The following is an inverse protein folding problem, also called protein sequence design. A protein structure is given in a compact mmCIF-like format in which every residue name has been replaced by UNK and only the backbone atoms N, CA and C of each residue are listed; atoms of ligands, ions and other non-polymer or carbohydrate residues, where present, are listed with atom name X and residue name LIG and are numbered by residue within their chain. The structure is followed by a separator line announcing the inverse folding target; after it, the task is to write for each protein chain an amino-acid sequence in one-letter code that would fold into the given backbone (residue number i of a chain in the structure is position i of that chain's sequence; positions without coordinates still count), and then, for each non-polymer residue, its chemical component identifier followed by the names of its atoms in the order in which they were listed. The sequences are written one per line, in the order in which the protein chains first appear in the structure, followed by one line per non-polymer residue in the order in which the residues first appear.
data_IF_321963155954
#
_entry.id   IF_321963155954
#
_cell.length_a   1.000
_cell.length_b   1.000
_cell.length_c   1.000
_cell.angle_alpha   90.00
_cell.angle_beta   90.00
_cell.angle_gamma   90.00
#
_symmetry.space_group_name_H-M   'P 1'
#
loop_
_entity.id
_entity.type
_entity.pdbx_description
1 polymer ?
#
# COMPACT_ATOMS: atom_id res chain seq x y z
N UNK A 1 -14.78 -13.53 -15.04
CA UNK A 1 -13.72 -12.60 -16.02
C UNK A 1 -13.99 -11.18 -15.55
N UNK A 2 -12.40 -10.77 -15.39
CA UNK A 2 -12.02 -9.22 -15.11
C UNK A 2 -12.13 -8.49 -16.32
N UNK A 3 -12.83 -7.43 -16.18
CA UNK A 3 -12.90 -6.40 -17.36
C UNK A 3 -12.43 -5.17 -16.82
N UNK A 4 -12.61 -4.72 -15.83
CA UNK A 4 -12.10 -3.26 -15.55
C UNK A 4 -10.65 -3.65 -14.39
N UNK A 5 -9.66 -2.82 -14.88
CA UNK A 5 -8.77 -2.70 -13.76
C UNK A 5 -8.12 -1.44 -13.69
N UNK A 6 -8.30 -1.58 -12.10
CA UNK A 6 -7.95 -0.05 -11.45
C UNK A 6 -6.61 -0.36 -10.65
N UNK A 7 -5.76 0.90 -11.57
CA UNK A 7 -4.20 0.80 -10.96
C UNK A 7 -4.67 2.04 -9.75
N UNK A 8 -3.65 2.02 -8.94
CA UNK A 8 -3.31 2.88 -7.85
C UNK A 8 -2.21 3.16 -7.47
N UNK A 9 -1.56 3.94 -7.69
CA UNK A 9 -0.25 4.46 -7.27
C UNK A 9 -0.87 5.39 -5.52
N UNK A 10 -0.20 4.46 -4.60
CA UNK A 10 -0.47 5.06 -3.08
C UNK A 10 0.47 5.67 -2.32
N UNK A 11 0.52 6.91 -1.92
CA UNK A 11 1.48 7.46 -1.24
C UNK A 11 0.87 7.85 0.47
N UNK A 12 1.31 8.49 1.21
CA UNK A 12 0.93 8.61 2.36
C UNK A 12 -0.28 9.54 2.78
N UNK A 13 -0.45 10.94 1.60
CA UNK A 13 -1.25 11.83 1.97
C UNK A 13 -2.43 11.74 0.23
N UNK A 14 -2.14 10.92 -0.57
CA UNK A 14 -2.92 10.21 -1.38
C UNK A 14 -2.98 9.09 -2.77
N UNK A 15 -3.73 9.20 -2.98
CA UNK A 15 -3.77 8.19 -4.15
C UNK A 15 -3.84 8.88 -5.74
N UNK A 16 -3.18 8.37 -6.46
CA UNK A 16 -3.49 8.89 -7.69
C UNK A 16 -4.31 7.21 -8.47
N UNK A 17 -5.50 7.73 -8.85
CA UNK A 17 -6.28 6.34 -9.21
C UNK A 17 -6.10 6.43 -10.77
N UNK A 18 -6.44 5.04 -11.72
CA UNK A 18 -6.70 4.89 -12.79
C UNK A 18 -7.37 3.81 -13.89
N UNK A 19 -8.55 4.28 -13.89
CA UNK A 19 -9.67 2.88 -14.49
C UNK A 19 -8.97 2.57 -16.26
N UNK A 20 -8.61 1.51 -15.88
CA UNK A 20 -8.43 1.05 -17.39
C UNK A 20 -9.80 0.10 -17.60
N UNK A 21 -10.47 0.35 -19.07
CA UNK A 21 -11.56 -0.29 -19.55
C UNK A 21 -11.59 -0.84 -21.38
N UNK A 22 -11.84 -1.87 -21.53
CA UNK A 22 -11.49 -2.26 -22.62
C UNK A 22 -10.59 -1.54 -23.75
N UNK A 23 -9.24 -1.73 -22.91
CA UNK A 23 -8.13 -0.95 -23.48
C UNK A 23 -7.70 0.59 -23.32
N UNK A 24 -8.80 1.02 -22.92
CA UNK A 24 -8.65 2.59 -22.89
C UNK A 24 -8.78 3.21 -21.27
N UNK A 25 -8.17 4.30 -20.85
CA UNK A 25 -7.99 4.86 -19.70
C UNK A 25 -9.23 5.36 -19.79
N UNK A 26 -10.68 5.51 -18.42
CA UNK A 26 -11.53 5.78 -18.90
C UNK A 26 -11.48 7.17 -18.15
N UNK A 27 -10.96 7.10 -16.60
CA UNK A 27 -11.14 7.76 -15.70
C UNK A 27 -9.74 8.15 -15.34
N UNK A 28 -9.29 8.95 -14.15
CA UNK A 28 -7.88 9.60 -13.69
C UNK A 28 -8.01 10.47 -12.72
N UNK A 29 -8.26 9.67 -11.25
CA UNK A 29 -8.64 10.79 -9.91
C UNK A 29 -7.65 10.45 -9.43
N UNK A 30 -7.17 12.01 -8.11
CA UNK A 30 -6.96 12.01 -7.51
C UNK A 30 -7.47 12.32 -6.15
N UNK A 31 -7.18 11.41 -4.96
CA UNK A 31 -7.52 11.50 -3.40
C UNK A 31 -6.78 11.18 -2.43
N UNK A 32 -7.39 11.98 -1.41
CA UNK A 32 -6.71 11.52 -0.11
C UNK A 32 -6.73 10.37 0.24
N UNK A 33 -5.57 9.75 0.88
CA UNK A 33 -5.52 8.41 1.54
C UNK A 33 -6.16 8.18 3.24
N UNK A 34 -7.88 8.27 2.83
CA UNK A 34 -8.29 8.00 3.82
C UNK A 34 -9.30 7.10 3.35
N UNK A 35 -10.25 6.33 4.08
CA UNK A 35 -11.11 5.26 3.74
C UNK A 35 -12.55 5.91 3.77
N UNK A 36 -12.65 7.32 4.33
CA UNK A 36 -13.92 7.94 3.14
C UNK A 36 -13.60 8.59 1.68
N UNK A 37 -12.99 9.11 1.74
CA UNK A 37 -12.94 9.42 0.35
C UNK A 37 -12.55 8.30 -0.71
N UNK A 38 -11.42 6.97 -0.46
CA UNK A 38 -11.56 6.00 -1.27
C UNK A 38 -12.93 5.51 -1.31
N UNK A 39 -13.72 5.18 -0.32
CA UNK A 39 -14.59 5.00 -0.69
C UNK A 39 -15.69 5.45 -1.31
N UNK A 40 -15.89 6.70 -1.48
CA UNK A 40 -16.29 7.49 -2.30
C UNK A 40 -16.75 7.40 -3.69
N UNK A 41 -14.94 7.52 -3.81
CA UNK A 41 -14.58 7.27 -5.71
C UNK A 41 -14.86 5.85 -6.28
N UNK A 42 -14.52 4.45 -5.04
CA UNK A 42 -14.48 3.71 -5.81
C UNK A 42 -16.34 2.94 -5.94
N UNK A 43 -17.15 3.76 -5.11
CA UNK A 43 -18.69 3.46 -5.33
C UNK A 43 -18.62 4.51 -6.60
N UNK A 44 -18.46 5.92 -6.78
CA UNK A 44 -18.61 6.61 -7.93
C UNK A 44 -18.70 6.13 -9.02
N UNK A 45 -17.02 5.52 -9.10
CA UNK A 45 -16.23 4.52 -9.92
C UNK A 45 -17.56 3.41 -10.27
N UNK A 46 -18.28 2.60 -9.64
CA UNK A 46 -18.59 1.12 -9.85
C UNK A 46 -20.28 1.61 -10.41
N UNK A 47 -21.18 2.72 -9.93
CA UNK A 47 -22.29 3.60 -10.11
C UNK A 47 -22.15 4.25 -11.79
N UNK A 48 -21.08 5.32 -12.01
CA UNK A 48 -20.94 5.88 -13.25
C UNK A 48 -20.69 4.51 -14.75
N UNK A 49 -19.70 3.70 -13.98
CA UNK A 49 -19.59 3.05 -15.61
C UNK A 49 -20.35 1.31 -15.23
N UNK A 50 -21.55 1.65 -14.17
CA UNK A 50 -22.15 0.43 -14.51
C UNK A 50 -21.61 -1.08 -13.77
N UNK A 51 -20.29 -0.70 -13.40
CA UNK A 51 -19.21 -2.14 -13.69
C UNK A 51 -20.07 -3.15 -12.07
N UNK A 52 -20.31 -4.20 -12.58
CA UNK A 52 -20.25 -5.25 -11.45
C UNK A 52 -18.89 -5.70 -10.93
N UNK A 53 -18.94 -5.67 -9.43
CA UNK A 53 -17.85 -6.24 -8.28
C UNK A 53 -16.90 -7.17 -8.75
N UNK A 54 -18.11 -8.50 -9.26
CA UNK A 54 -17.15 -9.35 -9.88
C UNK A 54 -15.91 -9.17 -10.76
N UNK A 55 -16.50 -8.34 -11.70
CA UNK A 55 -15.58 -7.94 -12.57
C UNK A 55 -14.43 -7.07 -12.69
N UNK A 56 -14.53 -6.31 -11.76
CA UNK A 56 -12.95 -5.49 -11.35
C UNK A 56 -12.03 -6.23 -10.56
N UNK A 57 -10.56 -5.64 -11.07
CA UNK A 57 -9.59 -6.07 -10.01
C UNK A 57 -8.99 -4.36 -9.82
N UNK A 58 -9.04 -4.55 -8.52
CA UNK A 58 -7.97 -3.04 -8.49
C UNK A 58 -6.84 -3.59 -8.27
N UNK A 59 -5.01 -2.88 -7.97
CA UNK A 59 -4.34 -3.34 -8.14
C UNK A 59 -3.58 -2.00 -8.19
N UNK A 60 -2.37 -1.87 -6.45
CA UNK A 60 -1.84 -1.49 -5.96
C UNK A 60 -0.33 -1.78 -5.70
N UNK A 61 0.43 -1.11 -5.86
CA UNK A 61 1.96 -1.44 -5.24
C UNK A 61 1.86 -1.12 -3.58
N UNK A 62 2.60 -2.22 -3.34
CA UNK A 62 2.69 -2.77 -1.96
C UNK A 62 3.34 -1.04 -0.69
N UNK A 63 3.08 -0.54 -0.26
CA UNK A 63 3.98 0.92 0.45
C UNK A 63 3.83 0.26 1.74
N UNK A 64 3.15 -0.82 2.21
CA UNK A 64 3.26 -1.15 4.20
C UNK A 64 2.07 -0.29 4.27
N UNK A 65 2.04 0.15 5.49
CA UNK A 65 0.80 0.51 6.18
C UNK A 65 0.01 1.79 5.51
N UNK A 66 0.75 2.61 4.38
CA UNK A 66 -0.25 3.47 3.35
C UNK A 66 -1.20 2.56 2.52
N UNK A 67 -1.40 1.19 2.63
CA UNK A 67 -1.82 0.62 1.87
C UNK A 67 -3.18 0.33 2.61
N UNK A 68 -2.99 0.19 3.60
CA UNK A 68 -4.06 -0.57 4.54
C UNK A 68 -5.51 0.19 4.75
N UNK A 69 -5.60 1.67 4.25
CA UNK A 69 -7.25 2.51 4.36
C UNK A 69 -7.36 1.62 2.95
N UNK A 70 -6.81 1.35 1.57
CA UNK A 70 -7.46 0.59 0.36
C UNK A 70 -7.82 -0.52 0.65
N UNK A 71 -6.75 -1.46 1.49
CA UNK A 71 -7.44 -2.43 2.10
C UNK A 71 -8.62 -2.71 2.58
N UNK A 72 -8.79 -2.14 3.43
CA UNK A 72 -10.13 -1.86 4.26
C UNK A 72 -11.29 -1.50 3.78
N UNK A 73 -11.20 -0.86 2.34
CA UNK A 73 -12.08 -0.35 1.84
C UNK A 73 -12.97 -1.28 0.61
N UNK A 74 -11.32 -2.30 0.05
CA UNK A 74 -11.64 -3.03 -1.26
C UNK A 74 -12.27 -4.24 -0.70
N UNK A 75 -12.72 -4.71 1.17
CA UNK A 75 -12.59 -5.78 2.07
C UNK A 75 -14.25 -5.09 2.24
N UNK A 76 -14.26 -4.25 2.58
CA UNK A 76 -15.63 -3.41 2.72
C UNK A 76 -16.48 -3.32 1.53
N UNK A 77 -16.14 -3.24 0.41
CA UNK A 77 -16.86 -3.38 -1.21
C UNK A 77 -16.89 -4.49 -1.93
N UNK A 78 -16.32 -5.63 -1.09
CA UNK A 78 -15.78 -6.71 -2.19
C UNK A 78 -15.37 -7.20 -2.85
N UNK A 79 -14.38 -5.83 -3.36
CA UNK A 79 -13.68 -5.64 -4.73
C UNK A 79 -11.92 -6.29 -4.52
N UNK A 80 -11.83 -7.62 -5.50
CA UNK A 80 -11.01 -8.06 -5.26
C UNK A 80 -9.70 -6.88 -5.79
N UNK A 81 -8.22 -6.80 -4.45
CA UNK A 81 -7.58 -6.46 -4.34
C UNK A 81 -6.23 -7.42 -4.44
N UNK A 82 -5.37 -6.42 -5.46
CA UNK A 82 -3.94 -6.89 -5.43
C UNK A 82 -2.76 -6.21 -5.35
N UNK A 83 -2.20 -6.39 -4.18
CA UNK A 83 -0.89 -5.67 -3.78
C UNK A 83 0.21 -6.30 -3.92
N UNK A 84 0.71 -5.49 -5.22
CA UNK A 84 2.28 -6.20 -5.68
C UNK A 84 3.05 -5.40 -5.28
N UNK A 85 4.36 -5.94 -5.44
CA UNK A 85 5.43 -5.88 -4.70
C UNK A 85 6.20 -4.98 -5.43
N UNK A 86 6.86 -3.78 -5.42
CA UNK A 86 7.21 -2.57 -6.07
C UNK A 86 8.43 -2.82 -6.86
N UNK A 87 9.19 -4.02 -6.51
CA UNK A 87 10.61 -4.96 -7.23
C UNK A 87 9.90 -4.94 -8.65
N UNK A 88 8.48 -5.37 -8.30
CA UNK A 88 7.91 -6.43 -9.24
C UNK A 88 7.24 -5.75 -10.43
N UNK A 89 6.34 -4.59 -9.81
CA UNK A 89 6.06 -3.46 -10.45
C UNK A 89 7.16 -3.18 -11.62
N UNK A 90 7.96 -2.91 -10.89
CA UNK A 90 9.42 -2.03 -11.63
C UNK A 90 10.06 -2.49 -12.60
N UNK A 91 10.88 -4.35 -12.52
CA UNK A 91 10.94 -5.58 -13.11
C UNK A 91 10.00 -5.55 -14.78
N UNK A 92 8.75 -5.71 -13.89
CA UNK A 92 7.89 -6.34 -15.30
C UNK A 92 7.68 -4.70 -16.44
N UNK A 93 7.20 -4.06 -15.53
CA UNK A 93 7.20 -2.47 -16.51
C UNK A 93 7.87 -1.90 -17.70
N UNK A 94 9.25 -2.27 -17.25
CA UNK A 94 10.31 -2.26 -18.26
C UNK A 94 10.78 -0.41 -17.37
N UNK A 95 12.39 0.09 -17.87
CA UNK A 95 12.99 0.83 -17.54
C UNK A 95 12.41 2.10 -18.38
N UNK A 96 11.24 3.06 -17.28
CA UNK A 96 11.19 4.19 -18.67
C UNK A 96 11.49 5.12 -17.78
N UNK A 97 11.86 6.76 -18.67
CA UNK A 97 12.27 7.72 -17.98
C UNK A 97 11.21 8.67 -17.70
N UNK A 98 11.04 9.25 -16.46
CA UNK A 98 10.69 9.99 -16.54
C UNK A 98 9.31 9.57 -15.17
N UNK A 99 9.40 10.87 -13.61
CA UNK A 99 8.36 10.21 -12.53
C UNK A 99 7.16 11.17 -12.88
N UNK A 100 5.76 10.43 -13.08
CA UNK A 100 4.94 10.90 -12.85
C UNK A 100 3.68 10.61 -12.59
N UNK A 101 3.25 10.46 -10.94
CA UNK A 101 2.30 9.86 -10.38
C UNK A 101 1.28 9.57 -10.55
N UNK A 102 0.54 10.23 -11.90
CA UNK A 102 -0.53 9.61 -13.03
C UNK A 102 -0.52 8.75 -13.78
N UNK A 103 1.16 8.63 -14.56
CA UNK A 103 1.49 7.65 -15.40
C UNK A 103 1.69 6.59 -14.68
N UNK A 104 1.88 6.42 -13.28
CA UNK A 104 2.46 5.15 -12.54
C UNK A 104 1.01 4.72 -12.22
N UNK A 105 -0.12 5.30 -11.71
CA UNK A 105 -1.76 4.15 -11.79
C UNK A 105 -1.50 3.70 -12.97
N UNK A 106 -1.80 4.42 -14.13
CA UNK A 106 -2.13 3.67 -15.44
C UNK A 106 -1.09 2.84 -16.02
N UNK A 107 0.42 2.26 -15.96
CA UNK A 107 0.87 1.27 -15.55
C UNK A 107 0.41 0.15 -14.93
N UNK A 108 0.27 0.36 -13.74
CA UNK A 108 -0.07 -0.65 -12.52
C UNK A 108 -1.89 -0.96 -13.04
N UNK A 109 -2.59 0.01 -13.73
CA UNK A 109 -3.54 -0.84 -14.03
C UNK A 109 -3.45 -1.90 -15.94
N UNK A 110 -2.31 -1.31 -16.48
CA UNK A 110 -1.98 -1.82 -17.43
C UNK A 110 -1.08 -2.88 -17.38
N UNK A 111 -0.43 -3.08 -16.03
CA UNK A 111 0.21 -3.87 -15.28
C UNK A 111 -0.38 -5.14 -14.70
N UNK A 112 -1.44 -5.10 -14.13
CA UNK A 112 -2.58 -5.83 -13.41
C UNK A 112 -3.53 -6.63 -14.33
N UNK A 113 -3.99 -5.89 -15.92
CA UNK A 113 -4.15 -6.66 -16.64
C UNK A 113 -3.74 -7.27 -17.54
N UNK A 114 -2.23 -7.42 -17.95
CA UNK A 114 -1.33 -7.82 -18.68
C UNK A 114 -0.91 -9.08 -18.01
N UNK A 115 -0.86 -9.25 -16.28
CA UNK A 115 -0.35 -10.36 -15.62
C UNK A 115 -1.62 -10.90 -14.84
N UNK A 116 -2.49 -10.75 -15.18
CA UNK A 116 -3.70 -11.12 -14.39
C UNK A 116 -3.38 -12.94 -14.25
N UNK A 117 -3.07 -13.84 -14.87
CA UNK A 117 -2.82 -14.88 -14.70
C UNK A 117 -1.66 -15.02 -13.63
N UNK A 118 -1.25 -14.17 -12.92
CA UNK A 118 -0.13 -14.49 -11.92
C UNK A 118 -0.77 -13.39 -10.76
N UNK A 119 -2.17 -13.13 -10.75
CA UNK A 119 -2.54 -12.24 -9.68
C UNK A 119 -2.79 -13.21 -8.35
N UNK A 120 -2.30 -12.56 -7.30
CA UNK A 120 -2.59 -13.24 -6.19
C UNK A 120 -3.29 -12.43 -5.22
N UNK A 121 -4.48 -12.44 -4.87
CA UNK A 121 -5.56 -11.33 -4.38
C UNK A 121 -5.02 -11.27 -2.53
N UNK A 122 -4.99 -9.97 -2.40
CA UNK A 122 -4.83 -9.29 -1.03
C UNK A 122 -5.82 -10.05 0.14
N UNK A 123 -6.23 -10.68 1.13
CA UNK A 123 -7.07 -10.39 2.31
C UNK A 123 -6.33 -9.34 3.10
N UNK A 124 -7.31 -8.90 4.32
CA UNK A 124 -7.11 -8.36 5.20
C UNK A 124 -6.49 -9.88 6.99
N UNK A 125 -5.28 -9.74 7.34
CA UNK A 125 -4.90 -10.61 8.16
C UNK A 125 -6.08 -10.38 9.56
N UNK A 126 -6.69 -11.31 9.88
CA UNK A 126 -7.49 -11.17 11.06
C UNK A 126 -6.98 -10.47 12.10
N UNK A 127 -7.85 -9.63 12.64
CA UNK A 127 -7.32 -8.58 13.71
C UNK A 127 -6.55 -9.28 14.78
N UNK A 128 -6.07 -10.31 15.52
CA UNK A 128 -5.66 -11.00 16.46
C UNK A 128 -4.24 -10.98 15.59
N UNK A 129 -3.82 -11.53 14.31
CA UNK A 129 -2.80 -11.65 13.83
C UNK A 129 -2.52 -9.80 13.04
N UNK A 130 -3.32 -8.85 13.17
CA UNK A 130 -2.33 -7.64 12.89
C UNK A 130 -2.11 -6.83 14.68
N UNK A 131 -2.55 -7.33 14.99
CA UNK A 131 -2.19 -6.95 16.86
C UNK A 131 -0.66 -7.60 16.79
N UNK A 132 -0.80 -8.38 16.76
CA UNK A 132 0.50 -9.43 17.55
C UNK A 132 1.81 -8.88 16.30
N UNK A 133 1.08 -8.82 14.84
CA UNK A 133 2.48 -7.92 14.07
C UNK A 133 2.50 -6.29 14.63
N UNK A 134 2.19 -5.79 15.44
CA UNK A 134 2.39 -4.36 16.09
C UNK A 134 3.38 -4.05 17.24
N UNK A 135 2.50 -5.28 18.00
CA UNK A 135 2.98 -5.92 19.32
C UNK A 135 4.96 -6.09 19.16
N UNK A 136 4.94 -7.04 18.19
CA UNK A 136 6.33 -7.58 17.37
C UNK A 136 6.93 -6.46 16.96
N UNK A 137 6.52 -5.57 16.29
CA UNK A 137 7.17 -4.49 15.57
C UNK A 137 7.76 -3.55 16.65
N UNK A 138 6.44 -3.12 17.67
CA UNK A 138 6.82 -2.60 18.76
C UNK A 138 8.43 -2.36 19.89
N UNK A 139 8.09 -3.86 19.95
CA UNK A 139 8.97 -4.73 20.58
C UNK A 139 10.66 -4.52 20.67
N UNK A 140 10.83 -5.38 18.85
CA UNK A 140 11.66 -5.20 18.44
C UNK A 140 12.36 -3.48 18.49
N UNK A 141 11.59 -2.49 18.24
CA UNK A 141 12.19 -1.11 18.29
C UNK A 141 12.45 -0.54 19.50
N UNK A 142 12.17 -1.44 20.75
CA UNK A 142 12.60 -1.33 22.13
C UNK A 142 14.17 -1.84 22.60
N UNK A 143 13.58 -3.14 21.65
CA UNK A 143 14.96 -3.77 22.06
C UNK A 143 16.45 -3.26 21.27
N UNK A 144 15.90 -2.54 20.09
CA UNK A 144 16.57 -1.91 19.48
C UNK A 144 17.50 -0.67 20.59
N UNK A 145 16.43 0.09 20.49
CA UNK A 145 16.88 1.28 21.40
C UNK A 145 17.75 0.51 22.63
N UNK A 146 17.02 -0.30 23.33
CA UNK A 146 17.57 -0.56 24.60
C UNK A 146 19.19 -0.71 24.10
N UNK A 147 19.38 -1.57 23.56
CA UNK A 147 20.40 -2.67 22.92
C UNK A 147 22.01 -0.74 22.64
N UNK A 148 21.29 0.40 21.98
CA UNK A 148 21.99 1.88 21.83
C UNK A 148 21.91 2.10 23.18
N UNK A 149 21.28 2.22 23.97
CA UNK A 149 21.94 3.48 25.07
C UNK A 149 22.51 2.12 26.35
N UNK A 150 22.77 0.76 26.18
CA UNK A 150 23.26 0.29 26.92
C UNK A 150 24.46 0.82 26.76
N UNK A 151 24.93 0.38 25.15
CA UNK A 151 25.99 0.84 24.03
C UNK A 151 27.02 1.84 24.87
N UNK A 152 25.69 2.95 24.73
CA UNK A 152 26.20 4.55 25.14
C UNK A 152 27.01 4.53 26.29
N UNK A 153 25.87 3.93 27.47
CA UNK A 153 26.06 3.97 29.22
C UNK A 153 27.76 3.14 28.77
N UNK A 154 27.88 2.28 28.19
CA UNK A 154 29.26 1.60 28.45
C UNK A 154 30.34 2.46 27.82
N UNK A 155 30.14 2.82 26.72
CA UNK A 155 31.37 3.78 25.80
C UNK A 155 31.49 5.35 26.98
N UNK A 156 30.31 5.57 27.64
CA UNK A 156 30.41 6.92 28.67
C UNK A 156 31.01 6.65 29.90
N UNK A 157 30.81 5.07 30.58
CA UNK A 157 31.23 4.72 31.98
C UNK A 157 32.72 5.33 32.36
N UNK A 158 33.66 5.30 30.94
CA UNK A 158 35.10 6.14 31.39
C UNK A 158 35.00 7.27 31.94
N UNK A 159 34.27 8.05 31.16
CA UNK A 159 34.26 9.52 31.14
C UNK A 159 33.40 10.50 31.78
N UNK A 160 32.62 9.65 32.36
CA UNK A 160 31.21 10.32 33.25
C UNK A 160 31.85 10.34 34.91
N UNK A 161 31.52 10.85 35.53
CA UNK A 161 31.60 10.58 37.14
C UNK A 161 31.13 9.57 37.63
N UNK A 162 31.49 9.29 38.96
CA UNK A 162 30.56 8.32 39.63
C UNK A 162 29.17 8.47 40.05
N UNK A 163 29.42 9.79 39.94
CA UNK A 163 27.26 10.37 40.49
C UNK A 163 26.76 10.62 39.93
N UNK A 164 26.76 10.74 38.09
CA UNK A 164 26.44 10.83 36.84
C UNK A 164 26.17 9.92 36.21
N UNK A 165 26.97 8.67 36.83
CA UNK A 165 27.07 7.07 36.15
C UNK A 165 25.95 6.44 36.86
N UNK A 166 25.19 6.53 37.95
CA UNK A 166 23.91 6.04 38.96
C UNK A 166 22.45 6.69 38.68
N UNK A 167 22.42 7.43 38.03
CA UNK A 167 21.42 8.22 37.49
C UNK A 167 20.87 7.30 36.57
#
# INVERSE_FOLDING_TARGET
MKKYFIGIDVSKEKLDICLNANNQFVSEIVVNNNTKAIKEVLKSLLEENLMEVPSILVCAEYTGQYTYPLSCICEELSIDLWLENPAQLKYRSGIQRGKNDKMDARKIAVYAKRYLDDMRLFSLPEKQISTLKHLISERDLYVVDKAKYQSQLTDQKLFMSKEDYKR
#
